data_IF_785048108161
#
_entry.id   IF_785048108161
#
_cell.length_a   1.000
_cell.length_b   1.000
_cell.length_c   1.000
_cell.angle_alpha   90.00
_cell.angle_beta   90.00
_cell.angle_gamma   90.00
#
_symmetry.space_group_name_H-M   'P 1'
#
loop_
_entity.id
_entity.type
_entity.pdbx_description
1 polymer ?
#
# COMPACT_ATOMS: atom_id res chain seq x y z
N UNK A 1 1.25 3.87 31.28
CA UNK A 1 1.15 3.72 29.73
C UNK A 1 0.41 4.23 29.32
N UNK A 2 0.73 5.60 28.04
CA UNK A 2 0.02 6.95 28.21
C UNK A 2 -1.13 6.64 27.30
N UNK A 3 -2.09 6.78 27.26
CA UNK A 3 -2.88 6.57 26.20
C UNK A 3 -2.98 7.78 25.07
N UNK A 4 -2.89 7.39 23.89
CA UNK A 4 -2.58 8.22 22.98
C UNK A 4 -4.19 8.26 22.46
N UNK A 5 -4.62 9.80 22.76
CA UNK A 5 -5.76 10.72 22.59
C UNK A 5 -6.60 10.12 21.01
N UNK A 6 -7.90 9.42 21.06
CA UNK A 6 -8.29 8.24 19.89
C UNK A 6 -8.87 9.10 19.36
N UNK A 7 -8.88 11.06 19.38
CA UNK A 7 -9.33 11.82 18.40
C UNK A 7 -8.19 12.46 17.21
N UNK A 8 -6.98 11.88 17.31
CA UNK A 8 -5.79 11.95 16.22
C UNK A 8 -5.93 11.25 15.40
N UNK A 9 -6.56 9.53 15.15
CA UNK A 9 -6.57 8.26 14.36
C UNK A 9 -7.55 8.60 13.65
N UNK A 10 -8.91 9.25 13.87
CA UNK A 10 -10.05 9.75 12.96
C UNK A 10 -9.45 10.38 11.74
N UNK A 11 -8.64 11.69 12.71
CA UNK A 11 -8.48 12.80 11.09
C UNK A 11 -7.20 12.11 10.33
N UNK A 12 -6.87 10.90 10.48
CA UNK A 12 -5.74 10.18 9.73
C UNK A 12 -7.01 9.66 8.41
N UNK A 13 -7.76 9.09 8.80
CA UNK A 13 -8.77 8.95 7.53
C UNK A 13 -8.15 8.99 6.39
N UNK A 14 -8.42 10.25 5.90
CA UNK A 14 -7.67 11.11 4.54
C UNK A 14 -6.82 10.54 4.40
N UNK A 15 -5.22 10.90 4.98
CA UNK A 15 -4.32 10.21 5.29
C UNK A 15 -3.88 8.81 4.75
N UNK A 16 -4.55 8.06 5.58
CA UNK A 16 -4.62 6.66 5.00
C UNK A 16 -5.49 6.38 3.35
N UNK A 17 -6.36 6.89 3.47
CA UNK A 17 -7.03 6.82 2.03
C UNK A 17 -5.79 7.14 0.78
N UNK A 18 -5.22 8.43 1.04
CA UNK A 18 -4.07 9.14 0.19
C UNK A 18 -2.71 8.16 0.28
N UNK A 19 -2.84 7.23 1.15
CA UNK A 19 -1.72 6.01 1.01
C UNK A 19 -2.14 5.12 0.41
N UNK A 20 -3.16 4.63 0.33
CA UNK A 20 -4.01 3.53 -0.22
C UNK A 20 -3.72 3.94 -1.87
N UNK A 21 -4.48 5.39 -2.09
CA UNK A 21 -4.24 5.37 -3.51
C UNK A 21 -2.70 5.54 -4.01
N UNK A 22 -1.71 6.07 -2.98
CA UNK A 22 -0.18 6.31 -3.56
C UNK A 22 -0.18 7.68 -4.05
N UNK A 23 -0.92 8.79 -3.15
CA UNK A 23 -1.09 10.51 -3.39
C UNK A 23 0.05 10.64 -2.72
N UNK A 24 -0.02 9.86 -1.21
CA UNK A 24 1.13 10.80 -0.27
C UNK A 24 2.19 11.19 -0.57
N UNK A 25 3.19 12.05 -0.47
CA UNK A 25 4.86 12.29 -0.23
C UNK A 25 5.49 11.60 0.06
N UNK A 26 6.40 11.62 -0.13
CA UNK A 26 7.74 10.33 0.10
C UNK A 26 7.85 10.41 1.71
N UNK A 27 8.12 11.77 2.31
CA UNK A 27 7.90 12.02 3.54
C UNK A 27 6.78 11.97 4.44
N UNK A 28 5.46 12.18 4.03
CA UNK A 28 4.40 12.03 4.61
C UNK A 28 4.09 10.40 4.66
N UNK A 29 4.38 9.45 3.86
CA UNK A 29 4.77 8.23 3.37
C UNK A 29 5.36 7.74 4.87
N UNK A 30 6.48 8.01 4.70
CA UNK A 30 7.50 7.95 5.99
C UNK A 30 7.07 7.86 7.73
N UNK A 31 6.46 9.05 7.43
CA UNK A 31 5.97 9.57 8.76
C UNK A 31 4.55 8.76 8.96
N UNK A 32 3.38 8.68 8.72
CA UNK A 32 2.72 7.28 8.32
C UNK A 32 3.21 6.06 8.96
N UNK A 33 3.84 5.13 8.24
CA UNK A 33 4.50 4.24 8.28
C UNK A 33 5.27 4.22 9.59
N UNK A 34 6.02 5.01 10.37
CA UNK A 34 6.15 4.96 11.80
C UNK A 34 4.95 5.42 12.58
N UNK A 35 3.94 5.84 12.46
CA UNK A 35 3.33 5.83 13.46
C UNK A 35 2.04 4.36 13.27
N UNK A 36 2.36 4.04 12.40
CA UNK A 36 0.83 2.71 11.92
C UNK A 36 1.59 1.38 12.41
N UNK A 37 3.61 1.58 12.65
CA UNK A 37 4.01 0.81 13.51
C UNK A 37 4.06 0.91 15.06
N UNK A 38 3.66 2.34 15.66
CA UNK A 38 3.41 2.05 17.09
C UNK A 38 1.87 2.27 17.47
N UNK A 39 0.72 2.02 16.16
CA UNK A 39 -0.56 2.02 17.09
C UNK A 39 -1.32 1.41 16.06
N UNK A 40 -1.61 -0.23 16.85
CA UNK A 40 -2.69 -1.07 16.81
C UNK A 40 -3.67 -0.54 16.01
N UNK A 41 -4.29 0.18 16.54
CA UNK A 41 -5.76 0.70 16.16
C UNK A 41 -5.73 1.60 14.60
N UNK A 42 -4.63 2.28 14.31
CA UNK A 42 -4.75 2.87 12.91
C UNK A 42 -4.00 1.92 12.07
N UNK A 43 -3.64 0.62 12.30
CA UNK A 43 -3.11 -0.83 11.27
C UNK A 43 -4.51 -1.27 11.35
N UNK A 44 -5.36 -1.09 12.37
CA UNK A 44 -7.01 -2.06 11.90
C UNK A 44 -7.85 -1.44 11.40
N UNK A 45 -7.63 -0.33 11.29
CA UNK A 45 -8.38 1.22 10.49
C UNK A 45 -7.93 0.79 8.98
N UNK A 46 -6.92 0.59 8.81
CA UNK A 46 -6.04 0.66 7.61
C UNK A 46 -6.55 -0.67 6.55
N UNK A 47 -6.36 -1.65 7.52
CA UNK A 47 -6.44 -3.18 7.09
C UNK A 47 -7.64 -3.23 6.87
N UNK A 48 -9.13 -2.26 7.19
CA UNK A 48 -10.68 -2.69 7.38
C UNK A 48 -10.41 -2.22 5.71
N UNK A 49 -9.85 -0.89 5.46
CA UNK A 49 -10.26 0.10 4.52
C UNK A 49 -9.12 -0.68 2.88
N UNK A 50 -7.88 -1.40 3.48
CA UNK A 50 -7.65 -2.27 2.06
C UNK A 50 -8.91 -3.64 2.07
N UNK A 51 -9.19 -4.15 2.90
CA UNK A 51 -10.54 -5.14 2.82
C UNK A 51 -11.88 -4.54 1.98
N UNK A 52 -11.77 -3.45 2.12
CA UNK A 52 -13.11 -2.37 1.13
C UNK A 52 -12.88 -2.13 -0.18
N UNK A 53 -11.33 -1.94 -0.58
CA UNK A 53 -10.79 -1.84 -1.53
C UNK A 53 -10.81 -3.02 -2.40
N UNK A 54 -10.44 -4.08 -1.95
CA UNK A 54 -10.55 -5.63 -2.15
C UNK A 54 -11.90 -6.18 -2.79
N UNK A 55 -12.60 -5.72 -1.85
CA UNK A 55 -13.82 -6.08 -2.53
C UNK A 55 -14.39 -5.74 -3.31
N UNK A 56 -14.22 -4.19 -3.29
CA UNK A 56 -14.82 -3.37 -4.80
C UNK A 56 -14.03 -3.75 -5.96
N UNK A 57 -13.02 -4.07 -5.96
CA UNK A 57 -12.14 -4.52 -7.25
C UNK A 57 -12.41 -5.97 -7.76
N UNK A 58 -13.01 -6.87 -6.70
CA UNK A 58 -14.17 -8.03 -7.23
C UNK A 58 -15.14 -7.95 -7.45
N UNK A 59 -15.78 -6.75 -7.77
CA UNK A 59 -16.86 -6.66 -8.00
C UNK A 59 -17.42 -5.81 -9.33
N UNK A 60 -15.86 -5.01 -10.06
CA UNK A 60 -15.28 -5.03 -11.19
C UNK A 60 -15.08 -6.09 -12.28
N UNK A 61 -15.87 -6.18 -13.95
CA UNK A 61 -15.11 -7.10 -14.37
C UNK A 61 -13.98 -7.14 -14.45
N UNK A 62 -13.85 -8.97 -14.46
CA UNK A 62 -12.10 -9.82 -14.72
C UNK A 62 -11.43 -8.74 -15.94
N UNK A 63 -10.36 -8.29 -15.36
CA UNK A 63 -9.56 -7.63 -15.98
C UNK A 63 -8.95 -7.91 -17.33
N UNK A 64 -8.85 -7.23 -18.64
CA UNK A 64 -8.46 -8.08 -19.80
C UNK A 64 -7.09 -8.87 -19.43
N UNK A 65 -6.98 -10.15 -20.02
CA UNK A 65 -6.47 -11.15 -19.54
C UNK A 65 -4.70 -10.30 -20.25
N UNK A 66 -3.67 -10.68 -19.25
CA UNK A 66 -2.43 -9.71 -19.93
C UNK A 66 -2.00 -10.68 -21.01
N UNK A 67 -1.10 -9.57 -21.66
CA UNK A 67 -0.56 -10.22 -23.27
C UNK A 67 0.52 -11.35 -22.68
N UNK A 68 0.87 -12.37 -23.16
CA UNK A 68 2.07 -13.31 -22.69
C UNK A 68 2.94 -12.72 -23.04
N UNK A 69 3.50 -11.87 -24.08
CA UNK A 69 4.54 -11.08 -23.97
C UNK A 69 5.27 -10.21 -23.90
N UNK A 70 4.19 -10.00 -22.82
CA UNK A 70 4.56 -8.61 -21.70
C UNK A 70 4.66 -9.28 -20.58
N UNK A 71 4.11 -10.10 -19.65
CA UNK A 71 4.41 -10.76 -19.03
C UNK A 71 5.88 -11.26 -18.79
N UNK A 72 6.36 -12.07 -20.07
CA UNK A 72 7.54 -12.78 -20.57
C UNK A 72 8.94 -11.48 -20.12
N UNK A 73 8.10 -10.19 -20.97
CA UNK A 73 9.46 -9.21 -20.75
C UNK A 73 9.32 -8.57 -19.16
N UNK A 74 7.95 -8.63 -18.48
CA UNK A 74 8.43 -8.25 -17.29
C UNK A 74 9.25 -8.74 -16.38
N UNK A 75 9.18 -10.30 -16.59
CA UNK A 75 9.89 -11.17 -15.82
C UNK A 75 10.79 -11.02 -16.31
N UNK A 76 11.65 -11.08 -17.39
CA UNK A 76 12.83 -11.09 -17.71
C UNK A 76 13.55 -9.78 -17.18
N UNK A 77 13.09 -8.17 -17.51
CA UNK A 77 13.68 -7.43 -16.89
C UNK A 77 13.74 -7.41 -15.53
N UNK A 78 12.70 -7.93 -14.88
CA UNK A 78 13.09 -7.80 -13.20
C UNK A 78 14.05 -8.70 -12.69
N UNK A 79 13.99 -10.15 -13.55
CA UNK A 79 15.27 -10.40 -13.35
C UNK A 79 17.02 -9.64 -13.86
N UNK A 80 16.86 -9.41 -14.60
CA UNK A 80 18.45 -8.59 -15.25
C UNK A 80 18.43 -7.67 -13.97
N UNK A 81 17.38 -6.79 -13.59
CA UNK A 81 17.21 -5.86 -12.45
C UNK A 81 18.17 -6.63 -11.07
N UNK A 82 17.59 -7.70 -11.10
CA UNK A 82 17.96 -8.24 -9.94
C UNK A 82 19.54 -8.89 -9.88
N UNK A 83 19.48 -9.32 -10.90
CA UNK A 83 21.45 -9.85 -10.97
C UNK A 83 22.07 -8.56 -11.03
N UNK A 84 22.07 -7.49 -11.77
CA UNK A 84 22.47 -6.30 -11.76
C UNK A 84 22.81 -5.74 -10.42
N UNK A 85 21.78 -6.08 -9.13
CA UNK A 85 22.07 -5.76 -7.92
C UNK A 85 22.75 -6.80 -6.98
N UNK A 86 23.12 -7.71 -7.51
CA UNK A 86 23.54 -8.66 -7.10
C UNK A 86 25.08 -8.85 -7.74
N UNK A 87 25.65 -8.12 -8.25
CA UNK A 87 26.53 -8.43 -9.00
C UNK A 87 27.74 -7.10 -8.60
N UNK A 88 27.29 -6.65 -7.71
CA UNK A 88 28.35 -5.91 -6.81
C UNK A 88 28.65 -6.31 -5.33
#
# INVERSE_FOLDING_TARGET
MEHFDHHQCLDLIDVLNDYLDGELSATSCAELEEHLRQCPECQEILDSLRQTVELLHHLDDVPPPLPPALEERLIDQMQRRLQDKYHY
#
